data_IF_738429478355
#
_entry.id   IF_738429478355
#
_cell.length_a   1.000
_cell.length_b   1.000
_cell.length_c   1.000
_cell.angle_alpha   90.00
_cell.angle_beta   90.00
_cell.angle_gamma   90.00
#
_symmetry.space_group_name_H-M   'P 1'
#
loop_
_entity.id
_entity.type
_entity.pdbx_description
1 polymer ?
#
# COMPACT_ATOMS: atom_id res chain seq x y z
N UNK A 1 17.45 -33.31 -7.79
CA UNK A 1 17.86 -32.07 -8.72
C UNK A 1 18.29 -31.01 -7.60
N UNK A 2 19.37 -30.56 -7.75
CA UNK A 2 19.96 -29.11 -6.48
C UNK A 2 18.87 -28.16 -7.04
N UNK A 3 17.69 -27.94 -6.48
CA UNK A 3 16.69 -26.89 -6.47
C UNK A 3 17.52 -25.48 -6.55
N UNK A 4 17.92 -24.81 -7.48
CA UNK A 4 18.87 -23.40 -7.50
C UNK A 4 18.00 -22.26 -7.18
N UNK A 5 16.65 -22.09 -5.76
CA UNK A 5 16.28 -21.37 -5.72
C UNK A 5 17.17 -20.21 -4.49
N UNK A 6 16.93 -18.99 -4.96
CA UNK A 6 17.85 -18.33 -4.59
C UNK A 6 16.71 -17.80 -2.83
N UNK A 7 17.68 -18.15 -1.98
CA UNK A 7 17.14 -17.88 -0.78
C UNK A 7 15.85 -17.21 -0.47
N UNK A 8 15.06 -16.52 0.27
CA UNK A 8 13.60 -15.51 0.04
C UNK A 8 14.52 -14.16 0.43
N UNK A 9 15.19 -15.01 1.97
CA UNK A 9 15.84 -13.30 2.02
C UNK A 9 17.15 -12.52 1.32
N UNK A 10 17.58 -12.84 0.25
CA UNK A 10 17.74 -12.37 -1.12
C UNK A 10 16.54 -11.27 -1.77
N UNK A 11 15.92 -12.45 -2.00
CA UNK A 11 14.72 -11.80 -2.66
C UNK A 11 13.99 -10.43 -1.90
N UNK A 12 13.75 -10.94 -0.66
CA UNK A 12 13.32 -9.60 0.39
C UNK A 12 14.03 -8.22 0.12
N UNK A 13 15.54 -8.70 0.16
CA UNK A 13 16.52 -7.71 0.12
C UNK A 13 16.40 -7.25 -1.21
N UNK A 14 16.54 -7.51 -2.74
CA UNK A 14 16.11 -7.22 -3.53
C UNK A 14 14.75 -6.45 -3.61
N UNK A 15 13.51 -6.62 -2.95
CA UNK A 15 12.55 -5.72 -3.41
C UNK A 15 12.28 -4.60 -2.49
N UNK A 16 13.41 -4.75 -1.16
CA UNK A 16 13.89 -3.62 -0.79
C UNK A 16 14.48 -2.42 -1.51
N UNK A 17 15.59 -3.05 -2.28
CA UNK A 17 16.20 -1.82 -2.80
C UNK A 17 14.92 -1.17 -4.21
N UNK A 18 13.91 -1.60 -4.25
CA UNK A 18 12.98 -1.54 -5.45
C UNK A 18 11.35 -0.98 -4.51
N UNK A 19 11.70 0.07 -3.04
CA UNK A 19 10.74 0.69 -2.66
C UNK A 19 10.10 2.01 -3.30
N UNK A 20 10.97 2.48 -4.08
CA UNK A 20 10.74 3.62 -4.83
C UNK A 20 10.28 4.04 -6.29
N UNK A 21 9.70 2.47 -6.52
CA UNK A 21 9.78 2.18 -7.78
C UNK A 21 8.12 1.00 -7.21
N UNK A 22 6.98 1.74 -7.29
CA UNK A 22 5.95 1.08 -7.45
C UNK A 22 5.25 0.15 -8.90
N UNK A 23 6.07 0.89 -9.81
CA UNK A 23 5.54 -0.25 -11.54
C UNK A 23 6.38 -1.06 -11.13
N UNK A 24 7.72 -1.22 -11.03
CA UNK A 24 8.55 -2.15 -11.19
C UNK A 24 8.47 -3.52 -9.70
N UNK A 25 7.49 -2.89 -8.24
CA UNK A 25 7.11 -3.76 -7.67
C UNK A 25 5.68 -4.36 -7.61
N UNK A 26 5.11 -3.97 -8.72
CA UNK A 26 3.70 -4.60 -9.28
C UNK A 26 4.58 -6.06 -10.31
N UNK A 27 5.45 -5.55 -10.84
CA UNK A 27 5.80 -6.58 -12.22
C UNK A 27 6.72 -7.99 -11.27
N UNK A 28 7.50 -7.31 -10.52
CA UNK A 28 7.87 -8.28 -9.47
C UNK A 28 6.69 -9.63 -8.83
N UNK A 29 5.48 -9.06 -8.52
CA UNK A 29 4.84 -9.48 -7.96
C UNK A 29 3.88 -11.03 -9.06
N UNK A 30 4.32 -10.30 -10.17
CA UNK A 30 3.69 -11.29 -11.24
C UNK A 30 5.00 -12.46 -12.02
N UNK A 31 6.38 -12.15 -11.52
CA UNK A 31 7.39 -13.14 -11.72
C UNK A 31 7.39 -14.31 -10.80
N UNK A 32 6.73 -13.99 -9.38
CA UNK A 32 7.50 -15.12 -8.45
C UNK A 32 6.26 -15.09 -7.58
N UNK A 33 5.53 -16.30 -6.55
CA UNK A 33 4.59 -15.83 -5.71
C UNK A 33 5.41 -15.17 -4.27
N UNK A 34 7.02 -15.94 -3.89
CA UNK A 34 7.96 -15.86 -3.45
C UNK A 34 8.28 -13.80 -3.04
N UNK A 35 8.12 -13.42 -4.39
CA UNK A 35 8.21 -11.95 -3.91
C UNK A 35 7.01 -10.74 -3.74
N UNK A 36 6.01 -11.73 -3.77
CA UNK A 36 4.61 -11.24 -3.39
C UNK A 36 4.12 -10.56 -1.92
N UNK A 37 4.71 -11.14 -0.38
CA UNK A 37 4.19 -11.10 0.69
C UNK A 37 5.33 -9.40 0.67
N UNK A 38 6.65 -9.33 0.36
CA UNK A 38 7.61 -8.37 0.46
C UNK A 38 7.27 -6.87 -0.43
N UNK A 39 7.15 -7.26 -1.62
CA UNK A 39 6.48 -6.46 -2.87
C UNK A 39 5.20 -5.46 -2.00
N UNK A 40 4.25 -6.57 -1.85
CA UNK A 40 2.87 -5.94 -1.52
C UNK A 40 2.95 -5.40 -0.07
N UNK A 41 4.39 -5.35 0.99
CA UNK A 41 4.08 -4.47 2.54
C UNK A 41 4.97 -3.07 1.30
N UNK A 42 5.69 -3.26 0.75
CA UNK A 42 5.87 -1.67 -0.10
C UNK A 42 5.02 -0.67 -0.94
N UNK A 43 4.31 -1.59 -1.58
CA UNK A 43 3.34 -1.02 -2.56
C UNK A 43 1.86 -0.66 -1.76
N UNK A 44 1.48 -1.28 -0.45
CA UNK A 44 0.65 -1.17 0.38
C UNK A 44 1.21 -0.61 1.40
N UNK A 45 2.73 0.23 1.73
CA UNK A 45 2.56 1.19 2.46
C UNK A 45 1.93 2.41 2.37
N UNK A 46 2.29 3.06 1.62
CA UNK A 46 1.60 4.30 1.55
C UNK A 46 0.66 4.17 0.00
N UNK A 47 -0.99 4.15 0.02
CA UNK A 47 -1.91 4.16 -0.30
C UNK A 47 -2.51 6.21 -0.33
N UNK A 48 -2.40 5.96 -1.62
CA UNK A 48 -2.59 7.77 -2.09
C UNK A 48 -4.35 7.44 -2.30
N UNK A 49 -4.99 8.34 -2.17
CA UNK A 49 -6.61 8.81 -2.50
C UNK A 49 -6.76 10.22 -3.32
N UNK A 50 -7.68 9.76 -4.19
CA UNK A 50 -7.64 11.37 -4.49
C UNK A 50 -9.18 11.50 -4.47
N UNK A 51 -9.72 13.09 -4.48
CA UNK A 51 -10.93 13.51 -3.88
C UNK A 51 -11.99 12.93 -4.39
N UNK A 52 -11.72 12.51 -5.70
CA UNK A 52 -12.94 11.80 -6.33
C UNK A 52 -13.16 10.30 -6.06
N UNK A 53 -12.17 9.72 -5.79
CA UNK A 53 -12.13 8.08 -5.43
C UNK A 53 -12.24 7.88 -3.39
N UNK A 54 -12.26 9.18 -2.78
CA UNK A 54 -12.69 8.98 -1.48
C UNK A 54 -14.83 8.49 -1.46
N UNK A 55 -15.13 9.12 -2.32
CA UNK A 55 -16.68 8.91 -1.64
C UNK A 55 -16.87 7.33 -2.35
N UNK A 56 -15.84 6.79 -3.37
CA UNK A 56 -16.06 5.28 -3.79
C UNK A 56 -15.20 4.20 -3.13
N UNK A 57 -14.61 4.88 -2.36
CA UNK A 57 -13.46 4.17 -1.02
C UNK A 57 -14.62 3.77 -0.33
N UNK A 58 -15.06 5.07 0.96
CA UNK A 58 -15.74 4.71 1.54
C UNK A 58 -17.61 4.14 1.43
N UNK A 59 -17.75 4.02 -0.41
CA UNK A 59 -19.18 3.81 -0.30
C UNK A 59 -18.59 1.64 0.10
N UNK A 60 -17.31 1.40 -0.93
CA UNK A 60 -16.88 -0.01 -1.31
C UNK A 60 -16.01 -0.64 0.38
N UNK A 61 -16.24 0.21 1.31
CA UNK A 61 -15.28 -0.25 2.32
C UNK A 61 -16.00 0.41 3.44
N UNK A 62 -17.32 0.25 3.68
CA UNK A 62 -18.27 0.71 5.47
C UNK A 62 -17.54 0.18 6.40
N UNK A 63 -16.76 -1.15 6.42
CA UNK A 63 -15.55 -1.39 7.47
C UNK A 63 -15.04 -1.17 7.28
N UNK A 64 -13.93 -0.06 8.28
CA UNK A 64 -12.39 0.31 8.12
C UNK A 64 -11.65 -1.01 8.34
N UNK A 65 -11.91 -2.08 9.21
CA UNK A 65 -10.81 -3.18 9.04
C UNK A 65 -10.84 -3.65 7.73
N UNK A 66 -11.88 -3.75 7.12
CA UNK A 66 -11.77 -4.42 6.17
C UNK A 66 -11.28 -3.75 4.73
N UNK A 67 -11.08 -2.78 5.01
CA UNK A 67 -10.47 -1.54 3.79
C UNK A 67 -8.61 -2.14 3.90
N UNK A 68 -8.29 -2.58 2.62
CA UNK A 68 -7.04 -2.47 2.20
C UNK A 68 -5.99 -1.56 3.03
N UNK A 69 -6.81 -0.23 3.35
CA UNK A 69 -5.81 0.56 4.64
C UNK A 69 -5.76 -0.09 5.92
N UNK A 70 -6.21 -0.83 6.39
CA UNK A 70 -5.93 -1.79 7.89
C UNK A 70 -4.23 -2.25 7.57
N UNK A 71 -3.85 -2.76 6.53
CA UNK A 71 -3.19 -3.45 6.29
C UNK A 71 -1.91 -2.18 5.66
N UNK A 72 -2.13 -0.96 5.69
CA UNK A 72 -0.75 0.32 5.00
C UNK A 72 -0.73 0.72 6.29
N UNK A 73 0.65 1.27 6.51
CA UNK A 73 1.43 1.74 7.42
C UNK A 73 1.52 3.56 7.25
N UNK A 74 1.06 3.85 5.76
CA UNK A 74 0.69 5.40 5.88
C UNK A 74 -0.41 5.67 4.62
N UNK A 75 -1.40 5.82 5.30
CA UNK A 75 -2.82 6.40 4.04
C UNK A 75 -2.66 8.17 3.92
N UNK A 76 -2.36 8.65 2.59
CA UNK A 76 -2.62 9.73 2.33
C UNK A 76 -3.45 10.29 1.42
N UNK A 77 -4.51 10.95 1.73
CA UNK A 77 -5.65 11.82 1.16
C UNK A 77 -4.96 13.05 0.53
N UNK A 78 -4.99 12.87 -0.53
CA UNK A 78 -4.40 14.52 -1.46
C UNK A 78 -5.78 15.04 -1.93
N UNK A 79 -6.14 15.86 -0.87
CA UNK A 79 -7.75 16.81 -0.72
C UNK A 79 -7.38 18.48 -1.60
N UNK A 80 -7.77 18.31 -2.79
CA UNK A 80 -7.75 19.69 -3.62
C UNK A 80 -8.79 20.57 -2.87
N UNK A 81 -9.12 21.07 -1.60
CA UNK A 81 -10.02 21.89 -1.15
C UNK A 81 -9.25 22.04 0.45
N UNK A 82 -9.22 22.97 0.34
CA UNK A 82 -8.75 23.98 2.12
C UNK A 82 -9.39 23.03 2.81
N UNK A 83 -9.22 21.91 3.69
CA UNK A 83 -9.86 21.50 4.54
C UNK A 83 -9.86 22.02 5.62
N UNK A 84 -11.21 22.19 6.39
CA UNK A 84 -11.63 22.92 6.94
C UNK A 84 -11.06 22.30 8.32
N UNK A 85 -10.74 23.00 9.39
CA UNK A 85 -10.24 22.61 10.50
C UNK A 85 -11.12 21.58 11.27
N UNK A 86 -11.98 21.26 11.16
CA UNK A 86 -13.57 20.21 11.38
C UNK A 86 -13.49 18.61 10.47
N UNK A 87 -12.86 18.68 9.20
CA UNK A 87 -12.22 17.37 8.23
C UNK A 87 -11.06 16.99 8.96
N UNK A 88 -10.26 18.21 9.68
CA UNK A 88 -9.14 17.14 10.20
C UNK A 88 -9.31 16.00 11.11
N UNK A 89 -10.56 16.22 11.97
CA UNK A 89 -11.06 15.43 12.96
C UNK A 89 -11.99 14.25 13.38
N UNK A 90 -11.93 14.01 11.49
CA UNK A 90 -12.02 12.67 10.99
C UNK A 90 -10.55 11.85 11.26
N UNK A 91 -10.83 11.16 12.40
CA UNK A 91 -9.46 10.68 13.39
C UNK A 91 -9.74 9.46 13.02
N UNK A 92 -9.96 8.62 11.70
CA UNK A 92 -10.33 7.19 11.33
C UNK A 92 -9.10 6.50 10.46
N UNK A 93 -8.16 7.65 9.81
CA UNK A 93 -7.69 7.13 8.26
C UNK A 93 -6.14 7.86 8.26
N UNK A 94 -5.91 8.29 9.03
CA UNK A 94 -4.54 8.85 8.83
C UNK A 94 -3.83 8.76 10.74
N UNK A 95 -3.18 7.52 11.02
CA UNK A 95 -2.21 7.72 12.12
C UNK A 95 -0.44 7.61 11.62
N UNK A 96 -0.34 8.89 12.13
CA UNK A 96 1.14 9.05 11.60
C UNK A 96 1.97 7.73 11.82
#
# INVERSE_FOLDING_TARGET
MSNRCIPPEICDHIVDFLHGDPNTLKQCCLCSRSWVPRTRKHLFAVVRLYPQDIMRWKKTFLDPSNSPAHHTHTLSVNSLKAVTLADLTEGGWVST
#
